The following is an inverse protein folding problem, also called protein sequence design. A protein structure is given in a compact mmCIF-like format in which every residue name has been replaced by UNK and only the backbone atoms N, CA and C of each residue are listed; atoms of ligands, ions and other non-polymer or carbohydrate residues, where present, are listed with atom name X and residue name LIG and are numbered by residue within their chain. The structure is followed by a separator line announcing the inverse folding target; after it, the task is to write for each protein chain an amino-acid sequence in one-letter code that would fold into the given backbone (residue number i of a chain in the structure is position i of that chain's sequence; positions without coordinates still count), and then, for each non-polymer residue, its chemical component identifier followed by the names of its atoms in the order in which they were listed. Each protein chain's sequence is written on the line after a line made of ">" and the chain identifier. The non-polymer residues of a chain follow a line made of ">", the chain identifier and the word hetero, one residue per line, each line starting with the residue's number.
data_IF_092381767591
#
_entry.id   IF_092381767591
#
_cell.length_a   1.000
_cell.length_b   1.000
_cell.length_c   1.000
_cell.angle_alpha   90.00
_cell.angle_beta   90.00
_cell.angle_gamma   90.00
#
_symmetry.space_group_name_H-M   'P 1'
#
loop_
_entity.id
_entity.type
_entity.pdbx_description
1 polymer ?
#
# COMPACT_ATOMS: atom_id res chain seq x y z
N UNK A 1 -39.30 -20.16 -5.67
CA UNK A 1 -38.10 -20.14 -6.89
C UNK A 1 -37.49 -19.43 -7.41
N UNK A 2 -38.57 -18.13 -7.85
CA UNK A 2 -38.54 -16.98 -8.61
C UNK A 2 -37.29 -16.06 -7.62
N UNK A 3 -38.09 -16.06 -6.98
CA UNK A 3 -36.92 -14.86 -5.57
C UNK A 3 -35.84 -15.16 -5.31
N UNK A 4 -34.92 -16.64 -4.84
CA UNK A 4 -33.93 -16.82 -4.81
C UNK A 4 -32.61 -16.60 -5.92
N UNK A 5 -33.54 -17.12 -7.06
CA UNK A 5 -32.32 -16.51 -8.43
C UNK A 5 -32.43 -15.21 -8.43
N UNK A 6 -33.38 -14.00 -7.99
CA UNK A 6 -33.20 -12.62 -8.00
C UNK A 6 -32.32 -12.22 -7.07
N UNK A 7 -32.47 -13.17 -6.03
CA UNK A 7 -31.41 -12.26 -4.62
C UNK A 7 -30.25 -12.74 -5.19
N UNK A 8 -30.03 -13.61 -5.31
CA UNK A 8 -28.26 -14.26 -6.31
C UNK A 8 -27.90 -13.54 -7.33
N UNK A 9 -28.62 -13.52 -8.50
CA UNK A 9 -28.37 -12.22 -9.35
C UNK A 9 -28.09 -10.49 -8.72
N UNK A 10 -28.92 -10.06 -7.44
CA UNK A 10 -28.53 -9.08 -7.47
C UNK A 10 -27.27 -8.94 -6.55
N UNK A 11 -27.23 -10.21 -5.16
CA UNK A 11 -25.61 -10.36 -4.68
C UNK A 11 -24.40 -10.08 -6.12
N UNK A 12 -24.37 -10.59 -6.76
CA UNK A 12 -23.43 -11.24 -7.80
C UNK A 12 -23.14 -9.38 -8.58
N UNK A 13 -24.34 -8.70 -8.95
CA UNK A 13 -24.56 -7.73 -9.43
C UNK A 13 -23.82 -6.28 -8.05
N UNK A 14 -24.34 -6.74 -7.50
CA UNK A 14 -23.49 -6.14 -6.10
C UNK A 14 -21.88 -6.10 -5.97
N UNK A 15 -21.66 -7.34 -5.88
CA UNK A 15 -19.95 -7.72 -6.02
C UNK A 15 -19.45 -7.18 -6.98
N UNK A 16 -20.03 -7.35 -8.60
CA UNK A 16 -19.48 -6.53 -9.52
C UNK A 16 -19.24 -4.93 -9.28
N UNK A 17 -20.05 -5.02 -8.81
CA UNK A 17 -20.22 -3.00 -8.69
C UNK A 17 -19.31 -2.85 -7.77
N UNK A 18 -19.54 -3.74 -6.56
CA UNK A 18 -17.74 -3.39 -5.48
C UNK A 18 -16.09 -3.86 -5.94
N UNK A 19 -16.50 -4.55 -7.43
CA UNK A 19 -15.30 -5.27 -7.91
C UNK A 19 -14.68 -3.48 -8.99
N UNK A 20 -15.72 -2.43 -9.59
CA UNK A 20 -15.09 -1.78 -10.39
C UNK A 20 -14.29 -0.61 -9.63
N UNK A 21 -15.13 -0.16 -8.37
CA UNK A 21 -13.90 0.61 -7.43
C UNK A 21 -12.59 0.06 -7.09
N UNK A 22 -12.35 -1.31 -6.82
CA UNK A 22 -10.84 -1.71 -6.42
C UNK A 22 -10.33 -1.58 -8.08
N UNK A 23 -10.53 -2.31 -9.03
CA UNK A 23 -10.27 -2.55 -9.91
C UNK A 23 -9.29 -0.72 -10.94
N UNK A 24 -10.69 0.30 -10.57
CA UNK A 24 -10.13 1.18 -10.63
C UNK A 24 -9.17 2.11 -9.93
N UNK A 25 -9.86 1.76 -8.64
CA UNK A 25 -8.30 2.18 -7.53
C UNK A 25 -6.68 1.57 -8.21
N UNK A 26 -7.07 0.28 -8.60
CA UNK A 26 -5.67 -0.63 -9.11
C UNK A 26 -5.28 0.03 -9.94
N UNK A 27 -5.97 0.42 -11.39
CA UNK A 27 -5.61 0.75 -12.61
C UNK A 27 -5.38 2.21 -12.32
N UNK A 28 -6.01 3.32 -11.39
CA UNK A 28 -5.18 4.48 -10.93
C UNK A 28 -4.31 4.56 -10.45
N UNK A 29 -3.79 3.58 -9.47
CA UNK A 29 -2.49 3.02 -8.85
C UNK A 29 -1.30 3.13 -9.85
N UNK A 30 -1.85 2.27 -10.97
CA UNK A 30 -1.22 2.10 -11.96
C UNK A 30 -0.36 3.14 -12.73
N UNK A 31 -1.79 3.92 -12.98
CA UNK A 31 -1.49 5.35 -14.21
C UNK A 31 -0.99 6.33 -13.52
N UNK A 32 -0.72 6.85 -12.46
CA UNK A 32 -0.66 8.13 -11.40
C UNK A 32 1.08 7.56 -11.01
N UNK A 33 1.46 6.67 -11.18
CA UNK A 33 3.15 6.38 -10.78
C UNK A 33 3.44 6.44 -12.51
N UNK A 34 4.05 7.92 -12.54
CA UNK A 34 4.88 7.41 -14.18
C UNK A 34 5.93 6.14 -14.28
N UNK A 35 5.82 6.13 -15.36
CA UNK A 35 6.07 4.20 -16.06
C UNK A 35 7.21 3.86 -15.73
N UNK A 36 8.24 4.34 -14.81
CA UNK A 36 9.55 3.87 -15.01
C UNK A 36 9.97 3.78 -13.18
N UNK A 37 9.44 4.07 -12.03
CA UNK A 37 10.11 3.79 -10.86
C UNK A 37 9.39 2.97 -10.01
N UNK A 38 8.50 2.25 -10.17
CA UNK A 38 7.33 1.72 -9.23
C UNK A 38 7.23 0.25 -9.91
N UNK A 39 8.41 -0.22 -10.66
CA UNK A 39 8.53 -2.34 -10.60
C UNK A 39 8.77 -2.53 -9.36
N UNK A 40 9.10 -2.40 -8.46
CA UNK A 40 8.86 -2.66 -6.58
C UNK A 40 7.44 -2.28 -6.45
N UNK A 41 6.49 -1.55 -6.49
CA UNK A 41 5.46 -1.03 -6.14
C UNK A 41 4.46 -2.02 -6.55
N UNK A 42 4.72 -2.42 -8.38
CA UNK A 42 4.04 -3.69 -8.55
C UNK A 42 2.84 -4.83 -7.75
N UNK A 43 3.57 -5.14 -6.79
CA UNK A 43 3.42 -6.62 -6.82
C UNK A 43 2.70 -6.15 -5.46
N UNK A 44 2.03 -5.16 -4.70
CA UNK A 44 0.95 -5.34 -3.54
C UNK A 44 -0.48 -4.78 -4.58
N UNK A 45 0.08 -4.39 -5.27
CA UNK A 45 -1.23 -4.05 -6.59
C UNK A 45 -1.45 -5.18 -7.10
N UNK A 46 -1.18 -6.11 -7.49
CA UNK A 46 -0.94 -7.35 -8.66
C UNK A 46 -1.30 -8.35 -7.65
N UNK A 47 -1.02 -8.56 -6.34
CA UNK A 47 -2.00 -9.77 -5.24
C UNK A 47 -3.03 -9.26 -5.01
N UNK A 48 -3.19 -7.67 -5.17
CA UNK A 48 -5.11 -7.01 -5.04
C UNK A 48 -5.51 -7.31 -5.80
N UNK A 49 -5.16 -6.97 -7.05
CA UNK A 49 -5.66 -7.83 -7.98
C UNK A 49 -6.11 -9.04 -8.72
N UNK A 50 -5.09 -9.75 -8.29
CA UNK A 50 -5.35 -11.41 -8.13
C UNK A 50 -6.30 -11.53 -7.02
N UNK A 51 -6.22 -10.91 -6.20
CA UNK A 51 -7.41 -11.43 -4.99
C UNK A 51 -8.86 -11.10 -5.37
N UNK A 52 -9.11 -9.82 -5.85
CA UNK A 52 -10.24 -9.46 -6.78
C UNK A 52 -10.59 -10.41 -7.88
N UNK A 53 -9.89 -10.88 -8.48
CA UNK A 53 -10.02 -11.89 -9.45
C UNK A 53 -10.45 -13.38 -8.91
N UNK A 54 -10.14 -13.57 -7.69
CA UNK A 54 -10.76 -14.70 -7.27
C UNK A 54 -12.05 -14.27 -6.88
N UNK A 55 -12.45 -13.48 -6.13
CA UNK A 55 -13.41 -13.02 -5.47
C UNK A 55 -14.45 -13.10 -7.10
N UNK A 56 -14.03 -12.52 -7.90
CA UNK A 56 -15.41 -12.43 -9.32
C UNK A 56 -15.53 -13.86 -9.57
N UNK A 57 -14.27 -14.44 -9.59
CA UNK A 57 -14.52 -15.84 -10.38
C UNK A 57 -15.16 -16.81 -9.10
N UNK A 58 -15.23 -16.67 -8.11
CA UNK A 58 -15.84 -17.77 -7.26
C UNK A 58 -17.96 -17.14 -7.31
N UNK A 59 -17.51 -15.84 -7.00
CA UNK A 59 -19.06 -15.83 -7.11
C UNK A 59 -19.80 -16.26 -8.94
N UNK A 60 -19.22 -15.77 -9.87
CA UNK A 60 -19.73 -16.17 -11.28
C UNK A 60 -19.82 -17.65 -11.24
N UNK A 61 -19.02 -19.01 -10.54
CA UNK A 61 -19.04 -20.31 -10.36
C UNK A 61 -20.52 -20.66 -10.23
N UNK A 62 -20.22 -19.56 -8.58
CA UNK A 62 -21.67 -20.35 -7.67
C UNK A 62 -22.83 -19.81 -7.89
N UNK A 63 -23.28 -19.19 -8.89
CA UNK A 63 -24.18 -18.31 -9.78
C UNK A 63 -24.53 -19.34 -10.76
N UNK A 64 -23.68 -20.60 -11.25
CA UNK A 64 -23.92 -20.79 -12.59
C UNK A 64 -24.59 -22.57 -12.64
N UNK A 65 -23.97 -22.95 -11.50
CA UNK A 65 -24.89 -24.63 -10.66
C UNK A 65 -25.68 -24.61 -10.07
N UNK A 66 -26.66 -24.48 -9.99
CA UNK A 66 -28.13 -25.03 -8.84
C UNK A 66 -27.58 -26.50 -8.13
N UNK A 67 -26.40 -26.66 -7.61
CA UNK A 67 -26.39 -27.80 -6.99
C UNK A 67 -25.81 -28.06 -5.87
N UNK A 68 -26.75 -28.65 -4.74
CA UNK A 68 -26.52 -28.19 -3.39
C UNK A 68 -24.85 -28.28 -3.12
N UNK A 69 -24.10 -29.66 -3.84
CA UNK A 69 -23.03 -29.89 -3.28
C UNK A 69 -21.54 -28.76 -3.88
N UNK A 70 -22.42 -27.64 -4.83
CA UNK A 70 -20.90 -26.80 -5.36
C UNK A 70 -21.24 -25.66 -4.51
N UNK A 71 -22.74 -25.49 -3.93
CA UNK A 71 -22.81 -24.13 -2.95
C UNK A 71 -21.75 -24.44 -1.74
N UNK A 72 -22.28 -25.80 -0.81
CA UNK A 72 -21.14 -26.06 -0.24
C UNK A 72 -19.61 -25.85 -0.30
N UNK A 73 -19.27 -26.17 -1.95
CA UNK A 73 -17.92 -26.39 -2.05
C UNK A 73 -17.65 -25.00 -2.49
N UNK A 74 -18.33 -23.66 -3.07
CA UNK A 74 -18.58 -22.21 -3.09
C UNK A 74 -17.90 -21.56 -1.23
N UNK A 75 -19.02 -22.08 -0.56
CA UNK A 75 -19.02 -21.98 0.70
C UNK A 75 -17.59 -22.49 1.17
N UNK A 76 -16.66 -23.33 1.45
CA UNK A 76 -15.66 -23.47 1.77
C UNK A 76 -14.51 -22.72 1.09
N UNK A 77 -14.66 -22.38 -0.57
CA UNK A 77 -13.55 -21.42 -1.11
C UNK A 77 -13.43 -20.19 -0.43
N UNK A 78 -15.36 -19.59 -0.38
CA UNK A 78 -15.18 -17.91 0.14
C UNK A 78 -14.51 -18.06 1.74
N UNK A 79 -14.57 -19.56 2.68
CA UNK A 79 -13.77 -19.18 4.24
C UNK A 79 -12.25 -19.26 3.97
N UNK A 80 -12.07 -20.17 2.88
CA UNK A 80 -10.39 -19.76 2.54
C UNK A 80 -10.26 -18.61 1.94
N UNK A 81 -10.29 -18.00 0.61
CA UNK A 81 -10.71 -16.93 0.23
C UNK A 81 -10.15 -15.56 1.91
N UNK A 82 -11.38 -15.68 2.85
CA UNK A 82 -11.04 -14.86 3.99
C UNK A 82 -10.17 -14.83 4.83
N UNK A 83 -9.75 -16.19 4.87
CA UNK A 83 -8.67 -16.68 5.59
C UNK A 83 -7.37 -16.11 5.07
N UNK A 84 -7.19 -16.15 3.70
CA UNK A 84 -6.14 -15.61 3.28
C UNK A 84 -6.18 -14.18 3.53
N UNK A 85 -7.07 -13.12 3.06
CA UNK A 85 -7.00 -11.89 3.34
C UNK A 85 -6.62 -11.45 4.62
N UNK A 86 -7.55 -11.92 5.82
CA UNK A 86 -6.78 -11.81 7.50
C UNK A 86 -5.77 -12.20 7.28
N UNK A 87 -4.84 -13.19 6.58
CA UNK A 87 -3.40 -13.53 6.83
C UNK A 87 -2.76 -12.57 6.06
N UNK A 88 -3.36 -12.03 5.33
CA UNK A 88 -2.67 -11.17 4.54
C UNK A 88 -2.41 -9.66 4.94
N UNK A 89 -3.44 -9.44 5.60
CA UNK A 89 -4.36 -8.00 6.37
C UNK A 89 -2.63 -7.95 7.48
N UNK A 90 -3.08 -9.21 8.74
CA UNK A 90 -2.22 -9.25 9.51
C UNK A 90 -0.59 -9.55 9.40
N UNK A 91 -0.07 -9.28 8.27
CA UNK A 91 1.35 -9.60 7.60
C UNK A 91 1.89 -7.88 7.55
N UNK A 92 0.34 -7.37 6.29
CA UNK A 92 0.92 -5.84 5.85
C UNK A 92 0.80 -5.25 6.85
N UNK A 93 -0.02 -5.13 8.41
CA UNK A 93 0.14 -4.54 9.64
C UNK A 93 1.66 -4.84 10.18
N UNK A 94 1.95 -6.44 10.62
CA UNK A 94 3.05 -6.37 10.94
C UNK A 94 4.58 -5.33 10.57
N UNK A 95 4.91 -5.78 8.90
CA UNK A 95 5.14 -5.05 8.34
C UNK A 95 4.99 -3.57 7.93
N UNK A 96 4.56 -2.75 8.23
CA UNK A 96 4.13 -1.44 7.72
C UNK A 96 4.18 -0.61 9.47
N UNK A 97 3.87 -1.66 10.57
CA UNK A 97 3.72 -0.87 11.95
C UNK A 97 4.91 -0.12 12.00
N UNK A 98 6.55 -0.35 12.30
CA UNK A 98 6.91 0.16 12.64
C UNK A 98 8.05 1.26 11.64
N UNK A 99 7.61 2.54 12.36
CA UNK A 99 8.16 3.81 11.36
C UNK A 99 9.84 4.31 12.05
N UNK A 100 10.50 4.15 10.49
CA UNK A 100 11.81 4.72 10.71
C UNK A 100 12.05 6.53 10.72
N UNK A 101 10.50 7.01 10.81
CA UNK A 101 10.38 8.53 10.83
C UNK A 101 11.14 8.18 12.16
N UNK A 102 11.33 9.80 12.65
CA UNK A 102 11.51 10.35 13.77
C UNK A 102 12.24 12.05 13.29
N UNK A 103 11.06 13.04 14.65
CA UNK A 103 11.01 13.99 15.05
C UNK A 103 12.61 14.92 14.85
N UNK A 104 13.01 15.96 13.76
CA UNK A 104 13.94 16.68 14.14
C UNK A 104 13.43 17.68 15.03
N UNK A 105 14.64 18.30 15.59
CA UNK A 105 14.42 19.17 16.70
C UNK A 105 14.30 20.65 16.52
N UNK A 106 12.90 20.96 16.11
CA UNK A 106 12.48 22.36 15.99
C UNK A 106 12.05 22.45 14.45
N UNK A 107 11.29 21.15 13.89
CA UNK A 107 11.26 20.75 12.32
C UNK A 107 9.80 20.36 12.50
N UNK A 108 9.05 20.90 11.42
CA UNK A 108 7.85 20.19 11.28
C UNK A 108 7.71 19.01 10.22
N UNK A 109 9.01 18.75 10.04
CA UNK A 109 9.15 17.94 8.88
C UNK A 109 9.86 16.79 9.65
N UNK A 110 9.77 15.17 9.86
CA UNK A 110 10.26 14.07 10.29
C UNK A 110 11.57 13.84 9.14
N UNK A 111 12.72 12.84 10.19
CA UNK A 111 13.90 12.89 9.32
C UNK A 111 13.58 10.81 9.38
N UNK A 112 14.26 10.13 8.58
CA UNK A 112 14.16 8.91 8.52
C UNK A 112 15.33 7.99 8.42
N UNK A 113 15.14 7.02 9.18
CA UNK A 113 16.32 5.81 9.13
C UNK A 113 15.74 4.50 8.42
N UNK A 114 16.62 3.99 8.20
CA UNK A 114 16.31 2.86 7.77
C UNK A 114 16.21 1.68 8.78
N UNK A 115 16.64 1.78 10.24
CA UNK A 115 16.48 0.99 10.96
C UNK A 115 14.99 0.46 11.74
N UNK A 116 14.67 2.06 11.78
CA UNK A 116 13.42 1.60 12.32
C UNK A 116 12.18 1.13 11.31
N UNK A 117 12.24 0.53 10.16
CA UNK A 117 11.79 0.19 9.43
C UNK A 117 11.45 -1.36 9.56
N UNK A 118 10.88 -2.18 9.50
CA UNK A 118 10.87 -3.84 9.53
C UNK A 118 12.00 -4.29 8.75
N UNK A 119 12.51 -5.33 9.25
CA UNK A 119 13.69 -5.73 8.04
C UNK A 119 12.78 -6.54 6.91
N UNK A 120 11.88 -7.27 6.45
CA UNK A 120 11.44 -7.65 5.41
C UNK A 120 10.90 -6.28 4.89
N UNK A 121 10.80 -5.00 5.13
CA UNK A 121 10.65 -3.33 4.35
C UNK A 121 12.00 -3.53 3.68
N UNK A 122 13.38 -3.30 5.51
CA UNK A 122 14.20 -3.11 4.79
C UNK A 122 14.76 -4.08 3.56
N UNK A 123 15.12 -5.60 3.37
CA UNK A 123 15.29 -6.35 2.63
C UNK A 123 14.62 -6.19 1.25
N UNK A 124 13.64 -5.77 1.40
CA UNK A 124 12.85 -5.89 -0.06
C UNK A 124 13.39 -4.32 -0.94
N UNK A 125 13.67 -3.15 -0.38
CA UNK A 125 14.37 -2.20 -1.33
C UNK A 125 15.54 -2.52 -0.83
N UNK A 126 16.31 -2.03 0.21
CA UNK A 126 17.44 -2.26 0.55
C UNK A 126 18.69 -3.70 0.36
N UNK A 127 17.82 -4.71 0.35
CA UNK A 127 18.34 -6.26 0.25
C UNK A 127 19.42 -5.95 -1.03
N UNK A 128 18.85 -5.55 -2.03
CA UNK A 128 20.06 -6.03 -3.10
C UNK A 128 20.16 -4.81 -3.83
N UNK A 129 21.19 -4.81 -4.08
CA UNK A 129 22.29 -3.63 -4.28
C UNK A 129 21.64 -2.77 -6.10
N UNK A 130 21.42 -4.69 -6.86
CA UNK A 130 21.13 -4.00 -8.13
C UNK A 130 19.86 -3.37 -8.22
N UNK A 131 18.90 -3.99 -7.22
CA UNK A 131 17.67 -3.42 -7.52
C UNK A 131 17.48 -1.76 -6.84
N UNK A 132 18.32 -1.48 -5.85
CA UNK A 132 18.43 0.02 -5.77
C UNK A 132 18.82 1.11 -6.84
N UNK A 133 19.96 0.44 -7.53
CA UNK A 133 20.17 0.90 -8.56
C UNK A 133 19.34 1.39 -9.51
N UNK A 134 18.52 0.73 -10.33
CA UNK A 134 17.24 0.58 -10.80
C UNK A 134 16.03 2.10 -10.04
N UNK A 135 15.88 1.58 -8.71
CA UNK A 135 15.18 2.45 -7.94
C UNK A 135 16.07 4.26 -7.84
N UNK A 136 17.22 4.18 -7.46
CA UNK A 136 18.02 5.57 -7.42
C UNK A 136 18.03 6.10 -9.13
N UNK A 137 17.98 5.44 -10.07
CA UNK A 137 18.29 6.15 -11.09
C UNK A 137 16.80 6.69 -11.77
N UNK A 138 15.95 5.82 -11.47
CA UNK A 138 14.38 6.03 -11.17
C UNK A 138 14.18 8.11 -10.53
N UNK A 139 14.52 7.71 -8.73
CA UNK A 139 14.41 8.89 -8.20
C UNK A 139 15.36 10.19 -8.72
N UNK A 140 16.23 9.87 -9.06
CA UNK A 140 17.41 10.92 -10.46
C UNK A 140 16.51 11.83 -11.20
N UNK A 141 15.96 10.70 -12.00
CA UNK A 141 14.81 11.32 -12.96
C UNK A 141 13.95 11.93 -12.41
N UNK A 142 13.25 11.68 -11.41
CA UNK A 142 11.97 12.00 -11.37
C UNK A 142 11.93 13.56 -10.56
N UNK A 143 10.90 14.13 -11.05
CA UNK A 143 10.51 15.66 -10.58
C UNK A 143 10.28 15.59 -8.77
N UNK A 144 10.62 15.45 -8.33
CA UNK A 144 10.43 15.37 -6.47
C UNK A 144 11.23 16.11 -5.97
N UNK A 145 12.13 16.41 -6.52
CA UNK A 145 13.53 16.76 -6.06
C UNK A 145 13.53 18.27 -6.50
N UNK A 146 13.61 18.03 -8.12
CA UNK A 146 13.20 19.19 -8.75
C UNK A 146 11.93 20.19 -8.91
N UNK A 147 10.85 19.82 -8.41
CA UNK A 147 9.81 20.59 -7.54
C UNK A 147 9.85 21.20 -6.32
N UNK A 148 10.10 20.67 -5.72
CA UNK A 148 10.71 20.92 -3.90
C UNK A 148 12.27 22.31 -4.41
N UNK A 149 12.95 22.21 -5.59
CA UNK A 149 14.21 23.28 -5.45
C UNK A 149 13.16 24.39 -6.39
N UNK A 150 12.26 24.52 -7.29
CA UNK A 150 11.53 25.17 -7.73
C UNK A 150 10.57 25.81 -6.57
N UNK A 151 10.09 25.23 -5.98
CA UNK A 151 9.11 25.87 -4.88
C UNK A 151 10.25 27.12 -4.16
N UNK A 152 11.70 27.11 -4.12
CA UNK A 152 12.49 27.80 -3.22
C UNK A 152 11.82 29.31 -3.20
N UNK A 153 10.86 29.51 -4.08
CA UNK A 153 10.09 30.84 -3.93
C UNK A 153 9.65 31.50 -3.04
N UNK A 154 8.90 30.03 -2.61
CA UNK A 154 8.13 30.24 -1.45
C UNK A 154 8.74 29.92 0.09
N UNK A 155 10.06 29.10 -0.30
CA UNK A 155 11.20 28.99 0.95
C UNK A 155 12.23 29.77 0.98
N UNK A 156 11.89 30.85 1.09
CA UNK A 156 12.73 32.42 1.01
C UNK A 156 13.73 32.55 2.17
N UNK A 157 13.22 32.07 3.45
CA UNK A 157 13.66 31.89 5.07
C UNK A 157 13.63 30.30 4.84
N UNK A 158 14.46 30.09 6.18
CA UNK A 158 15.02 29.29 6.36
C UNK A 158 14.08 28.56 7.54
N UNK A 159 13.22 29.25 8.11
CA UNK A 159 11.80 29.32 9.26
C UNK A 159 11.21 28.33 8.61
N UNK A 160 10.22 29.43 7.44
CA UNK A 160 9.29 28.89 6.41
C UNK A 160 9.95 27.34 5.83
N UNK A 161 11.17 27.17 5.41
CA UNK A 161 11.24 25.74 5.05
C UNK A 161 11.25 24.52 6.45
N UNK A 162 11.63 25.17 7.67
CA UNK A 162 11.37 24.20 8.67
C UNK A 162 10.38 24.11 9.21
N UNK A 163 9.68 24.57 9.14
CA UNK A 163 8.20 24.72 9.55
C UNK A 163 7.44 23.89 8.34
N UNK A 164 7.90 23.40 7.09
CA UNK A 164 6.99 22.91 6.35
C UNK A 164 6.90 21.44 6.30
N UNK A 165 5.69 20.99 5.93
CA UNK A 165 5.50 19.52 5.79
C UNK A 165 5.66 18.72 4.42
N UNK A 166 7.18 18.14 4.60
CA UNK A 166 7.96 17.77 3.30
C UNK A 166 7.41 16.01 3.43
N UNK A 167 7.14 15.56 2.56
CA UNK A 167 6.87 14.20 2.64
C UNK A 167 8.34 13.67 2.57
N UNK A 168 8.46 12.26 2.92
CA UNK A 168 9.44 10.93 3.28
C UNK A 168 10.20 11.25 2.14
N UNK A 169 10.08 11.07 0.73
CA UNK A 169 10.79 11.23 0.17
C UNK A 169 11.57 12.54 -0.38
N UNK A 170 10.82 13.61 -0.12
CA UNK A 170 11.70 15.15 -0.06
C UNK A 170 12.76 15.13 1.37
N UNK A 171 11.95 14.63 1.94
CA UNK A 171 12.95 14.81 3.16
C UNK A 171 14.11 13.98 3.30
N UNK A 172 14.13 12.75 2.98
CA UNK A 172 15.20 11.71 2.96
C UNK A 172 16.16 11.59 1.62
N UNK A 173 15.88 12.44 0.56
CA UNK A 173 16.22 12.39 -1.34
C UNK A 173 17.10 13.81 -1.46
N UNK A 174 16.44 14.70 -0.55
CA UNK A 174 15.88 16.43 -1.53
C UNK A 174 16.89 16.97 -0.44
N UNK A 175 17.07 16.65 1.04
CA UNK A 175 18.23 17.43 1.51
C UNK A 175 18.60 16.45 3.08
N UNK A 176 19.63 17.23 3.18
CA UNK A 176 20.79 16.37 4.16
C UNK A 176 20.09 16.01 5.26
N UNK A 177 20.57 15.04 5.79
CA UNK A 177 20.28 15.09 7.41
C UNK A 177 20.26 16.00 8.74
N UNK A 178 19.62 16.09 9.05
CA UNK A 178 19.31 17.41 10.24
C UNK A 178 20.52 17.01 11.44
N UNK A 179 20.84 15.99 11.54
CA UNK A 179 22.20 15.43 12.59
C UNK A 179 23.52 16.41 11.86
N UNK A 180 23.50 16.16 10.58
CA UNK A 180 24.37 16.89 10.31
C UNK A 180 25.26 17.77 10.70
N UNK A 181 23.67 19.07 10.95
CA UNK A 181 24.25 20.60 11.05
C UNK A 181 24.70 21.15 10.16
N UNK A 182 24.20 20.85 8.63
CA UNK A 182 24.14 22.17 7.98
C UNK A 182 23.27 23.33 7.37
N UNK A 183 24.21 24.52 7.17
CA UNK A 183 23.34 25.62 6.90
C UNK A 183 22.56 25.72 5.95
N UNK A 184 21.00 26.17 5.78
CA UNK A 184 20.98 26.43 4.62
C UNK A 184 20.51 27.60 4.20
N UNK A 185 20.66 27.09 2.55
CA UNK A 185 21.09 28.09 1.46
C UNK A 185 19.46 27.91 0.81
N UNK A 186 19.19 27.05 0.48
CA UNK A 186 17.95 26.63 -0.69
C UNK A 186 17.50 25.49 0.02
N UNK A 187 16.34 24.99 -0.59
CA UNK A 187 15.65 23.45 -0.10
C UNK A 187 16.96 22.65 -0.83
N UNK A 188 17.43 22.83 -1.51
CA UNK A 188 18.19 21.59 -2.27
C UNK A 188 19.55 21.75 -1.93
N UNK A 189 19.69 23.24 -1.33
CA UNK A 189 21.44 23.56 -1.19
C UNK A 189 21.78 23.63 -0.03
N UNK A 190 22.47 23.18 0.67
CA UNK A 190 23.17 23.24 1.87
C UNK A 190 24.79 22.99 1.63
N UNK A 191 25.16 24.14 2.70
CA UNK A 191 26.41 24.44 2.82
C UNK A 191 27.02 24.09 4.49
N UNK A 192 28.50 24.00 4.55
CA UNK A 192 29.17 23.77 5.91
C UNK A 192 28.49 22.98 6.94
N UNK A 193 28.40 21.54 6.85
CA UNK A 193 28.45 20.41 8.21
C UNK A 193 28.81 21.27 9.04
N UNK A 194 28.19 21.41 10.17
CA UNK A 194 28.56 21.67 12.02
C UNK A 194 29.27 20.13 11.88
N UNK A 195 28.78 19.22 11.78
CA UNK A 195 28.84 17.82 12.18
C UNK A 195 29.50 16.37 10.72
N UNK A 196 30.16 16.54 10.45
CA UNK A 196 30.44 15.71 8.79
C UNK A 196 30.62 14.28 9.37
N UNK A 197 30.78 13.87 10.45
CA UNK A 197 31.39 12.62 11.35
C UNK A 197 29.87 12.21 12.11
N UNK A 198 28.57 12.76 12.04
CA UNK A 198 27.31 12.12 12.77
C UNK A 198 26.34 10.78 12.15
N UNK A 199 26.74 10.90 10.66
CA UNK A 199 26.50 10.25 10.17
C UNK A 199 26.93 10.25 9.07
N UNK A 200 26.89 8.70 8.32
CA UNK A 200 27.59 8.48 6.72
C UNK A 200 26.86 9.06 6.03
N UNK A 201 25.55 9.17 6.22
CA UNK A 201 24.82 10.44 5.07
C UNK A 201 25.55 11.30 4.76
N UNK A 202 26.25 12.03 5.95
CA UNK A 202 26.89 13.27 6.02
C UNK A 202 27.71 13.77 5.38
N UNK A 203 28.65 12.79 4.89
CA UNK A 203 29.45 12.77 4.01
C UNK A 203 29.32 12.53 2.43
N UNK A 204 28.07 11.75 2.52
CA UNK A 204 27.28 11.13 0.70
C UNK A 204 26.46 12.31 0.52
N UNK A 205 26.42 13.21 1.15
CA UNK A 205 25.22 14.36 0.64
C UNK A 205 25.82 15.52 -0.43
N UNK A 206 25.48 15.45 -1.58
CA UNK A 206 25.90 16.38 -2.90
C UNK A 206 24.82 17.75 -2.89
N UNK A 207 25.16 18.83 -3.35
CA UNK A 207 24.15 20.12 -3.94
C UNK A 207 23.84 19.62 -5.72
N UNK A 208 24.74 18.85 -6.06
CA UNK A 208 24.14 18.50 -7.93
C UNK A 208 23.27 17.36 -7.79
N UNK A 209 21.63 18.29 -8.72
CA UNK A 209 20.77 18.06 -8.59
C UNK A 209 19.91 16.75 -9.42
N UNK A 210 21.60 15.98 -10.04
CA UNK A 210 21.41 14.64 -10.24
C UNK A 210 21.75 13.49 -9.63
N UNK A 211 23.11 13.90 -8.19
CA UNK A 211 23.14 13.28 -7.33
C UNK A 211 22.87 13.39 -5.73
N UNK A 212 22.27 14.39 -5.42
CA UNK A 212 21.89 14.37 -4.53
C UNK A 212 22.11 13.66 -2.90
N UNK A 213 21.28 13.20 -2.16
CA UNK A 213 21.59 11.63 -1.55
C UNK A 213 20.58 10.52 -1.84
N UNK A 214 20.90 10.30 -3.57
CA UNK A 214 20.37 9.40 -4.04
C UNK A 214 20.79 8.46 -3.37
N UNK A 215 21.90 8.28 -2.93
CA UNK A 215 22.65 7.04 -2.22
C UNK A 215 22.52 7.16 -0.56
N UNK A 216 22.04 7.57 -0.02
CA UNK A 216 22.39 7.55 0.83
C UNK A 216 21.06 6.93 2.05
N UNK A 217 21.53 6.41 2.89
CA UNK A 217 21.05 5.48 3.82
C UNK A 217 19.18 6.12 4.29
N UNK A 218 19.35 7.63 3.90
CA UNK A 218 18.26 8.64 4.22
C UNK A 218 17.31 8.24 3.25
N UNK A 219 17.70 8.73 1.90
CA UNK A 219 17.00 8.33 0.82
C UNK A 219 16.19 6.92 0.55
N UNK A 220 17.17 5.98 0.88
CA UNK A 220 15.90 4.89 0.71
C UNK A 220 15.31 4.54 1.97
N UNK A 221 16.03 5.50 3.10
CA UNK A 221 14.59 5.28 4.13
C UNK A 221 13.36 6.09 3.80
N UNK A 222 13.26 7.47 3.48
CA UNK A 222 12.35 8.29 2.59
C UNK A 222 11.45 7.17 1.59
N UNK A 223 12.48 5.92 0.75
CA UNK A 223 11.32 5.78 0.06
C UNK A 223 10.62 4.45 0.38
N UNK A 224 11.17 3.98 1.54
CA UNK A 224 10.49 2.97 2.48
C UNK A 224 9.45 3.47 3.21
N UNK A 225 9.72 5.16 3.63
CA UNK A 225 7.95 5.64 4.22
C UNK A 225 7.29 5.72 3.19
N UNK A 226 7.38 6.72 2.08
CA UNK A 226 6.69 6.87 1.08
C UNK A 226 5.95 5.64 0.51
N UNK A 227 6.46 3.84 0.42
CA UNK A 227 5.94 2.94 0.27
C UNK A 227 4.76 2.39 1.48
N UNK A 228 5.31 2.50 2.72
CA UNK A 228 4.14 2.61 3.93
C UNK A 228 3.31 3.01 4.01
N UNK A 229 3.28 4.29 3.22
CA UNK A 229 2.42 5.18 3.09
C UNK A 229 1.16 4.61 2.42
N UNK A 230 1.62 4.44 1.30
CA UNK A 230 0.97 3.92 0.20
C UNK A 230 0.08 2.73 0.41
N UNK A 231 1.20 1.79 0.75
CA UNK A 231 0.90 0.83 1.60
C UNK A 231 -0.41 0.64 2.74
N UNK A 232 -0.40 1.69 3.27
CA UNK A 232 -1.21 2.20 4.46
C UNK A 232 -2.68 2.53 3.90
N UNK A 233 -2.81 3.13 2.74
CA UNK A 233 -3.71 3.56 2.09
C UNK A 233 -4.46 2.13 1.33
N UNK A 234 -3.55 1.26 0.51
CA UNK A 234 -4.45 0.72 -0.09
C UNK A 234 -4.63 -0.67 1.28
N UNK A 235 -3.83 -1.00 2.06
CA UNK A 235 -4.72 -1.80 3.22
C UNK A 235 -6.18 -1.03 3.71
N UNK A 236 -6.11 0.04 3.83
CA UNK A 236 -7.85 0.56 4.33
C UNK A 236 -8.33 -0.17 3.20
N UNK A 237 -8.49 0.22 2.07
CA UNK A 237 -9.30 -1.08 0.89
C UNK A 237 -9.44 -1.79 1.68
N UNK A 238 -8.66 -2.83 1.09
CA UNK A 238 -8.87 -4.52 1.87
C UNK A 238 -9.27 -5.19 3.21
N UNK A 239 -9.26 -3.69 4.06
CA UNK A 239 -9.92 -4.15 5.19
C UNK A 239 -11.66 -3.73 4.82
N UNK A 240 -12.28 -2.89 4.13
CA UNK A 240 -13.28 -2.56 3.94
C UNK A 240 -13.43 -3.94 2.69
N UNK A 241 -13.14 -4.23 1.49
CA UNK A 241 -13.05 -5.05 0.67
C UNK A 241 -13.46 -6.46 2.02
N UNK A 242 -12.66 -7.23 2.94
CA UNK A 242 -12.83 -8.27 3.66
C UNK A 242 -13.97 -8.15 4.52
N UNK A 243 -14.03 -6.95 5.44
CA UNK A 243 -15.54 -6.49 5.71
C UNK A 243 -17.20 -6.99 4.94
N UNK A 244 -16.87 -6.14 4.01
CA UNK A 244 -17.76 -6.85 3.03
C UNK A 244 -18.08 -8.20 2.62
N UNK A 245 -17.16 -8.50 2.73
CA UNK A 245 -16.90 -10.49 2.28
C UNK A 245 -17.33 -11.13 3.36
N UNK A 246 -17.08 -10.75 4.54
CA UNK A 246 -17.59 -10.80 5.98
C UNK A 246 -19.04 -11.26 6.03
N UNK A 247 -19.81 -9.98 5.65
CA UNK A 247 -21.13 -9.80 6.18
C UNK A 247 -21.71 -10.90 4.43
N UNK A 248 -21.40 -10.78 3.51
CA UNK A 248 -21.79 -11.62 2.38
C UNK A 248 -21.74 -12.95 2.65
N UNK A 249 -20.43 -13.31 3.34
CA UNK A 249 -20.41 -14.91 3.68
C UNK A 249 -21.29 -15.33 4.78
N UNK A 250 -21.58 -14.25 5.44
CA UNK A 250 -22.67 -14.41 6.23
C UNK A 250 -24.15 -14.86 6.05
N UNK A 251 -24.87 -14.11 5.22
CA UNK A 251 -25.67 -13.80 4.11
C UNK A 251 -25.74 -15.28 3.22
N UNK A 252 -24.33 -15.64 2.76
CA UNK A 252 -24.46 -16.98 1.81
C UNK A 252 -24.68 -18.22 3.15
N UNK A 253 -23.96 -18.14 4.13
CA UNK A 253 -24.14 -19.30 5.08
C UNK A 253 -25.41 -19.49 5.92
N UNK A 254 -26.29 -17.99 5.93
CA UNK A 254 -27.72 -18.00 6.59
C UNK A 254 -28.94 -18.30 5.32
N UNK A 255 -28.82 -18.16 4.19
CA UNK A 255 -29.18 -18.76 3.07
C UNK A 255 -29.12 -20.46 2.45
N UNK A 256 -27.95 -20.85 3.04
CA UNK A 256 -28.09 -22.10 2.90
C UNK A 256 -28.65 -22.92 4.00
N UNK A 257 -28.34 -22.65 5.28
CA UNK A 257 -28.91 -23.16 5.87
C UNK A 257 -30.30 -23.41 6.13
N UNK A 258 -30.99 -22.23 5.69
CA UNK A 258 -32.40 -21.97 5.19
C UNK A 258 -32.96 -23.38 4.19
N UNK A 259 -32.22 -23.05 3.27
CA UNK A 259 -32.65 -24.14 2.24
C UNK A 259 -32.46 -25.29 2.50
N UNK A 260 -30.95 -25.78 3.78
CA UNK A 260 -30.90 -27.34 4.01
C UNK A 260 -32.27 -27.43 5.26
N UNK A 261 -32.71 -26.64 5.59
CA UNK A 261 -34.05 -26.39 6.75
C UNK A 261 -35.10 -26.74 6.20
N UNK A 262 -35.56 -26.30 4.77
CA UNK A 262 -36.54 -26.42 4.14
C UNK A 262 -36.62 -28.09 3.39
N UNK A 263 -35.73 -28.32 3.00
CA UNK A 263 -35.28 -29.50 2.46
C UNK A 263 -35.77 -30.63 3.35
N UNK A 264 -35.34 -30.80 4.38
CA UNK A 264 -35.74 -31.38 5.44
C UNK A 264 -36.74 -31.47 6.41
N UNK A 265 -38.04 -30.48 6.72
CA UNK A 265 -39.48 -30.27 6.25
C UNK A 265 -39.94 -30.52 5.08
N UNK A 266 -39.23 -30.65 4.20
CA UNK A 266 -40.54 -31.11 2.91
C UNK A 266 -40.09 -32.58 3.02
N UNK A 267 -38.96 -33.54 3.15
CA UNK A 267 -38.98 -34.60 3.16
C UNK A 267 -39.79 -35.19 4.50
N UNK A 268 -39.82 -34.56 5.82
CA UNK A 268 -40.38 -35.05 7.22
C UNK A 268 -41.69 -34.81 6.12
N UNK A 269 -42.79 -34.08 5.58
CA UNK A 269 -44.24 -33.90 5.15
C UNK A 269 -44.23 -34.87 4.20
N UNK A 270 -43.56 -35.25 3.08
CA UNK A 270 -44.24 -36.34 2.66
C UNK A 270 -43.64 -37.67 2.51
N UNK A 271 -43.04 -37.85 4.30
CA UNK A 271 -42.84 -39.53 4.40
C UNK A 271 -43.96 -39.98 5.75
N UNK A 272 -45.57 -38.95 5.98
CA UNK A 272 -46.47 -39.21 6.38
C UNK A 272 -47.73 -39.31 5.55
#
# INVERSE_FOLDING_TARGET
>A
MAVSNNITACVNFLALVCAVPVVATGVWFASKQGEECARVARWPVAILGALLLLVALAGFVGAYWNRQGLLAAYLFAMAALITLLLALLVFAFAVTRPSGAYPAFGRGYDDYRLDGYSAWLRDHVAGDPRRWEGIRACLAASDTCRKLAQESVFFITPEQFYQSHLTPLQSGCCKPPTVCGYSYVSPTVWVNPANPAADADCAAWGNDPSQLCYECSSCKAGMLGTLREQWRRANVALVIATVALIFFYIIGCSAFKNAQTEDLFRRYKWRN
#
